data_IF_418568057212
#
_entry.id   IF_418568057212
#
_cell.length_a   1.000
_cell.length_b   1.000
_cell.length_c   1.000
_cell.angle_alpha   90.00
_cell.angle_beta   90.00
_cell.angle_gamma   90.00
#
_symmetry.space_group_name_H-M   'P 1'
#
loop_
_entity.id
_entity.type
_entity.pdbx_description
1 polymer ?
#
# COMPACT_ATOMS: atom_id res chain seq x y z
N UNK A 1 3.92 -27.30 -19.09
CA UNK A 1 3.67 -26.52 -20.10
C UNK A 1 2.89 -25.39 -19.03
N UNK A 2 3.56 -24.17 -19.40
CA UNK A 2 3.44 -22.81 -18.65
C UNK A 2 2.43 -22.08 -19.75
N UNK A 3 1.25 -21.68 -19.51
CA UNK A 3 0.93 -20.60 -20.37
C UNK A 3 1.23 -19.21 -20.24
N UNK A 4 2.62 -19.09 -20.93
CA UNK A 4 2.79 -17.64 -21.60
C UNK A 4 1.52 -16.81 -22.07
N UNK A 5 0.95 -15.94 -21.69
CA UNK A 5 -0.05 -15.03 -21.89
C UNK A 5 1.29 -14.09 -23.07
N UNK A 6 1.47 -14.29 -24.67
CA UNK A 6 1.99 -13.08 -24.73
C UNK A 6 0.57 -11.98 -24.83
N UNK A 7 1.02 -10.80 -24.20
CA UNK A 7 0.24 -10.07 -24.78
C UNK A 7 0.60 -9.19 -25.35
N UNK A 8 0.02 -9.23 -26.59
CA UNK A 8 0.05 -8.84 -27.58
C UNK A 8 0.16 -6.92 -27.38
N UNK A 9 1.05 -6.46 -27.23
CA UNK A 9 1.06 -5.10 -27.21
C UNK A 9 1.01 -4.61 -29.00
N UNK A 10 -0.66 -4.91 -29.11
CA UNK A 10 -1.03 -4.24 -30.31
C UNK A 10 -0.80 -2.90 -30.51
N UNK A 11 0.25 -2.55 -31.61
CA UNK A 11 0.86 -1.35 -32.07
C UNK A 11 -0.62 -0.79 -32.31
N UNK A 12 -1.05 -0.09 -31.32
CA UNK A 12 -2.33 1.11 -31.47
C UNK A 12 -1.71 2.26 -31.54
N UNK A 13 -2.17 2.98 -32.24
CA UNK A 13 -1.54 3.98 -33.26
C UNK A 13 -1.18 5.14 -32.02
N UNK A 14 -0.41 6.33 -31.89
CA UNK A 14 -0.35 7.20 -31.10
C UNK A 14 -1.57 7.95 -30.74
N UNK A 15 -2.47 8.45 -29.86
CA UNK A 15 -3.20 9.22 -29.56
C UNK A 15 -2.80 10.42 -29.87
N UNK A 16 -3.34 11.46 -30.64
CA UNK A 16 -3.46 12.97 -30.65
C UNK A 16 -3.21 13.66 -29.22
N UNK A 17 -2.30 14.55 -29.16
CA UNK A 17 -1.72 15.25 -28.00
C UNK A 17 -3.52 15.94 -27.49
N UNK A 18 -3.67 16.82 -28.47
CA UNK A 18 -4.88 17.44 -27.67
C UNK A 18 -5.91 16.30 -27.33
N UNK A 19 -6.39 15.25 -27.73
CA UNK A 19 -7.16 14.35 -26.92
C UNK A 19 -6.77 13.60 -25.76
N UNK A 20 -5.42 13.45 -25.84
CA UNK A 20 -5.20 12.77 -24.71
C UNK A 20 -5.10 13.78 -23.32
N UNK A 21 -4.62 15.24 -23.47
CA UNK A 21 -4.87 16.46 -22.50
C UNK A 21 -6.23 16.58 -22.19
N UNK A 22 -7.30 16.58 -23.07
CA UNK A 22 -8.84 16.36 -23.19
C UNK A 22 -9.20 15.25 -21.71
N UNK A 23 -8.42 14.01 -22.62
CA UNK A 23 -8.72 12.73 -21.07
C UNK A 23 -7.99 12.67 -19.87
N UNK A 24 -6.75 13.79 -19.93
CA UNK A 24 -6.72 13.99 -18.70
C UNK A 24 -7.16 15.06 -18.00
N UNK A 25 -7.41 16.24 -18.39
CA UNK A 25 -8.57 17.28 -17.83
C UNK A 25 -9.77 16.55 -17.12
N UNK A 26 -10.54 16.01 -17.94
CA UNK A 26 -11.38 14.94 -17.58
C UNK A 26 -11.21 14.23 -16.20
N UNK A 27 -10.52 13.74 -16.52
CA UNK A 27 -10.16 12.53 -15.31
C UNK A 27 -9.73 13.43 -13.87
N UNK A 28 -8.65 14.09 -14.21
CA UNK A 28 -8.92 15.64 -12.97
C UNK A 28 -9.79 15.84 -12.34
N UNK A 29 -10.70 16.36 -13.50
CA UNK A 29 -11.51 16.88 -12.81
C UNK A 29 -12.67 16.25 -11.88
N UNK A 30 -13.10 15.10 -12.70
CA UNK A 30 -13.83 13.90 -11.71
C UNK A 30 -13.08 12.99 -10.59
N UNK A 31 -11.83 12.84 -10.68
CA UNK A 31 -10.97 12.19 -9.36
C UNK A 31 -11.14 13.42 -8.59
N UNK A 32 -11.00 15.02 -8.67
CA UNK A 32 -10.90 16.45 -7.96
C UNK A 32 -12.47 16.22 -6.96
N UNK A 33 -13.61 15.70 -7.84
CA UNK A 33 -14.94 16.22 -7.60
C UNK A 33 -15.63 14.77 -6.17
N UNK A 34 -14.86 13.64 -7.54
CA UNK A 34 -15.15 12.69 -6.11
C UNK A 34 -14.66 12.69 -4.65
N UNK A 35 -12.97 13.02 -4.47
CA UNK A 35 -12.37 13.09 -3.65
C UNK A 35 -12.83 14.40 -2.61
N UNK A 36 -13.46 15.35 -3.10
CA UNK A 36 -14.15 16.62 -2.30
C UNK A 36 -15.28 16.09 -1.78
N UNK A 37 -16.22 15.74 -2.78
CA UNK A 37 -17.48 14.47 -1.96
C UNK A 37 -17.28 13.73 -1.23
N UNK A 38 -15.98 12.79 -1.13
CA UNK A 38 -15.27 11.43 -0.01
C UNK A 38 -14.89 12.51 1.04
N UNK A 39 -14.27 13.34 1.02
CA UNK A 39 -13.86 13.87 2.39
C UNK A 39 -15.01 14.61 3.19
N UNK A 40 -16.25 15.25 2.09
CA UNK A 40 -17.18 15.75 2.69
C UNK A 40 -18.02 14.81 3.87
N UNK A 41 -17.91 13.81 3.35
CA UNK A 41 -19.01 12.48 4.20
C UNK A 41 -17.61 11.65 4.93
N UNK A 42 -16.41 12.16 5.31
CA UNK A 42 -15.39 11.31 5.14
C UNK A 42 -15.94 10.85 7.16
N UNK A 43 -15.75 9.75 7.26
CA UNK A 43 -16.13 9.12 8.85
C UNK A 43 -14.42 8.61 9.36
N UNK A 44 -13.73 8.52 8.50
CA UNK A 44 -11.89 8.32 8.70
C UNK A 44 -11.58 8.73 8.10
N UNK A 45 -10.35 9.53 7.77
CA UNK A 45 -9.60 9.76 6.73
C UNK A 45 -7.97 10.18 7.46
N UNK A 46 -6.84 9.17 6.22
CA UNK A 46 -5.87 9.49 6.56
C UNK A 46 -4.99 9.77 5.73
N UNK A 47 -3.71 10.98 5.72
CA UNK A 47 -3.13 11.26 4.27
C UNK A 47 -2.19 10.28 4.70
N UNK A 48 -1.64 9.61 3.26
CA UNK A 48 -0.90 8.75 2.50
C UNK A 48 0.42 9.38 2.24
N UNK A 49 1.63 8.92 2.86
CA UNK A 49 2.63 9.69 2.21
C UNK A 49 3.20 9.28 1.01
N UNK A 50 3.44 10.17 0.33
CA UNK A 50 3.42 10.00 -1.45
C UNK A 50 2.44 11.37 -2.04
N UNK A 51 3.69 12.47 -2.81
CA UNK A 51 2.42 13.41 -3.26
C UNK A 51 2.59 12.71 -5.07
N UNK A 52 0.87 12.52 -5.19
CA UNK A 52 0.66 12.90 -6.32
C UNK A 52 1.72 13.61 -7.60
N UNK A 53 1.58 13.35 -8.91
CA UNK A 53 2.42 14.48 -10.23
C UNK A 53 1.22 15.81 -9.71
N UNK A 54 0.32 15.42 -8.95
CA UNK A 54 -1.23 16.52 -9.00
C UNK A 54 -0.64 17.22 -8.08
N UNK A 55 0.32 17.58 -7.01
CA UNK A 55 0.38 17.71 -5.56
C UNK A 55 -0.55 17.61 -4.85
N UNK A 56 -1.49 16.52 -5.20
CA UNK A 56 -2.36 16.40 -4.18
C UNK A 56 -2.09 15.09 -3.49
N UNK A 57 -2.04 15.06 -1.71
CA UNK A 57 -1.98 13.94 -1.18
C UNK A 57 -2.98 12.81 -0.96
N UNK A 58 -2.07 11.58 -1.83
CA UNK A 58 -3.27 10.57 -1.44
C UNK A 58 -4.04 10.53 -0.56
N UNK A 59 -5.16 10.62 -0.24
CA UNK A 59 -6.00 9.74 1.13
C UNK A 59 -6.67 8.88 1.24
N UNK A 60 -6.18 8.06 2.38
CA UNK A 60 -7.40 6.81 2.59
C UNK A 60 -8.55 7.62 2.95
N UNK A 61 -9.64 7.27 2.17
CA UNK A 61 -10.96 8.08 3.12
C UNK A 61 -12.05 6.75 3.21
N UNK A 62 -12.56 6.11 4.69
CA UNK A 62 -13.77 5.81 4.41
C UNK A 62 -14.90 6.57 5.08
N UNK A 63 -16.19 6.49 4.09
CA UNK A 63 -17.20 7.00 4.11
C UNK A 63 -18.27 6.35 4.90
N UNK A 64 -18.60 6.38 5.57
CA UNK A 64 -20.35 5.76 6.20
C UNK A 64 -21.22 6.66 6.39
N UNK A 65 -22.19 6.22 5.42
CA UNK A 65 -22.84 7.11 5.09
C UNK A 65 -24.48 6.13 4.63
N UNK A 66 -25.53 6.96 5.22
CA UNK A 66 -27.39 6.41 4.67
C UNK A 66 -27.62 6.63 3.33
N UNK A 67 -28.28 6.02 3.21
CA UNK A 67 -28.80 5.87 1.47
C UNK A 67 -29.84 7.19 1.50
N UNK A 68 -29.58 7.73 0.89
CA UNK A 68 -30.58 8.89 0.25
C UNK A 68 -29.62 9.64 -1.14
N UNK A 69 -30.72 10.77 -1.22
CA UNK A 69 -30.14 11.77 -2.34
C UNK A 69 -28.88 12.27 -2.31
N UNK A 70 -28.20 12.78 -1.00
CA UNK A 70 -26.77 12.77 -1.35
C UNK A 70 -25.62 11.75 -1.65
N UNK A 71 -26.25 10.52 -1.05
CA UNK A 71 -25.68 9.14 -1.63
C UNK A 71 -25.67 8.74 -3.07
N UNK A 72 -26.91 8.99 -3.38
CA UNK A 72 -26.90 8.34 -5.25
C UNK A 72 -26.07 9.70 -5.71
N UNK A 73 -25.59 10.95 -5.61
CA UNK A 73 -24.75 11.96 -6.39
C UNK A 73 -23.33 11.52 -5.73
N UNK A 74 -23.24 11.10 -4.81
CA UNK A 74 -21.70 10.14 -4.26
C UNK A 74 -21.63 8.90 -5.22
N UNK A 75 -22.91 8.17 -5.71
CA UNK A 75 -22.36 6.99 -6.98
C UNK A 75 -22.29 7.50 -7.66
N UNK A 76 -23.18 8.69 -8.47
CA UNK A 76 -22.29 9.03 -9.81
C UNK A 76 -21.65 9.48 -10.11
N UNK A 77 -20.63 10.79 -8.68
CA UNK A 77 -19.46 10.55 -8.92
C UNK A 77 -18.17 9.72 -9.19
N UNK A 78 -18.44 7.98 -8.57
CA UNK A 78 -17.58 7.25 -8.47
C UNK A 78 -17.72 6.39 -9.66
N UNK A 79 -18.79 6.34 -10.47
CA UNK A 79 -18.90 6.13 -11.78
C UNK A 79 -18.17 6.86 -12.60
N UNK A 80 -18.31 8.18 -12.75
CA UNK A 80 -17.34 9.14 -13.76
C UNK A 80 -16.28 8.95 -13.31
N UNK A 81 -15.91 8.64 -12.05
CA UNK A 81 -13.89 8.46 -12.09
C UNK A 81 -14.08 6.87 -12.51
N UNK A 82 -14.29 6.21 -12.61
CA UNK A 82 -14.40 4.62 -13.19
C UNK A 82 -14.47 4.96 -14.42
N UNK A 83 -15.56 5.45 -15.23
CA UNK A 83 -15.18 5.87 -16.29
C UNK A 83 -14.26 6.44 -17.21
N UNK A 84 -13.93 7.72 -16.15
CA UNK A 84 -12.65 8.54 -17.01
C UNK A 84 -11.09 7.56 -17.06
N UNK A 85 -11.19 6.40 -16.06
CA UNK A 85 -10.19 5.61 -15.57
C UNK A 85 -9.71 5.17 -16.69
N UNK A 86 -11.51 4.08 -17.32
CA UNK A 86 -11.67 3.51 -18.67
C UNK A 86 -11.05 3.75 -19.24
N UNK A 87 -11.84 4.73 -19.73
CA UNK A 87 -11.53 5.59 -21.07
C UNK A 87 -10.02 5.69 -21.30
N UNK A 88 -9.18 6.54 -20.32
CA UNK A 88 -7.79 6.97 -20.63
C UNK A 88 -6.85 5.27 -20.32
N UNK A 89 -7.39 4.09 -20.01
CA UNK A 89 -6.27 3.35 -20.16
C UNK A 89 -6.65 2.33 -21.27
N UNK A 90 -7.97 2.57 -21.79
CA UNK A 90 -8.44 1.53 -22.99
C UNK A 90 -7.64 2.72 -24.37
N UNK A 91 -8.03 3.94 -24.16
CA UNK A 91 -7.18 4.92 -25.37
C UNK A 91 -5.44 5.01 -25.66
N UNK A 92 -5.12 5.12 -24.22
CA UNK A 92 -4.14 5.70 -24.13
C UNK A 92 -3.37 4.40 -23.32
N UNK A 93 -3.21 3.48 -23.38
CA UNK A 93 -2.33 1.95 -22.43
C UNK A 93 -1.06 2.18 -22.59
N UNK A 94 -0.06 2.65 -23.05
CA UNK A 94 1.34 2.87 -23.53
C UNK A 94 1.92 3.82 -22.63
N UNK A 95 0.99 4.87 -22.41
CA UNK A 95 1.62 6.27 -21.39
C UNK A 95 0.83 6.17 -19.84
N UNK A 96 0.16 4.90 -19.66
CA UNK A 96 -0.58 4.71 -18.31
C UNK A 96 -0.18 3.34 -17.70
N UNK A 97 0.03 3.39 -16.77
CA UNK A 97 0.10 1.92 -15.57
C UNK A 97 -0.98 2.05 -14.78
N UNK A 98 -1.95 0.82 -15.25
CA UNK A 98 -2.99 0.40 -14.84
C UNK A 98 -2.94 0.35 -13.11
N UNK A 99 -1.92 -0.25 -12.62
CA UNK A 99 -1.43 -0.70 -10.75
C UNK A 99 -1.15 0.41 -10.12
N UNK A 100 -1.20 1.89 -10.88
CA UNK A 100 -0.97 3.19 -9.92
C UNK A 100 -2.23 3.32 -9.01
N UNK A 101 -1.92 3.84 -8.37
CA UNK A 101 -2.53 4.95 -6.93
C UNK A 101 -3.52 5.45 -7.54
N UNK A 102 -3.22 6.24 -8.87
CA UNK A 102 -4.12 7.06 -9.67
C UNK A 102 -5.30 6.81 -10.21
N UNK A 103 -5.34 5.14 -10.38
CA UNK A 103 -5.96 4.53 -11.04
C UNK A 103 -7.31 3.48 -10.21
N UNK A 104 -6.75 3.85 -8.98
CA UNK A 104 -7.27 2.58 -7.66
C UNK A 104 -9.26 3.21 -7.48
N UNK A 105 -9.85 2.36 -8.09
CA UNK A 105 -11.50 2.45 -7.51
C UNK A 105 -11.87 2.61 -6.23
N UNK A 106 -12.39 3.46 -5.72
CA UNK A 106 -13.44 3.43 -5.04
C UNK A 106 -14.23 1.91 -4.80
N UNK A 107 -14.16 1.83 -3.56
CA UNK A 107 -14.81 0.00 -3.29
C UNK A 107 -16.06 1.17 -2.50
N UNK A 108 -17.49 0.02 -3.04
CA UNK A 108 -18.65 0.13 -2.44
C UNK A 108 -18.94 -1.00 -1.76
N UNK A 109 -19.50 -0.84 -0.80
CA UNK A 109 -20.19 -1.96 0.14
C UNK A 109 -21.93 -1.35 0.95
N UNK A 110 -22.78 -2.03 0.25
CA UNK A 110 -23.79 -1.54 0.88
C UNK A 110 -24.46 -3.04 1.65
N UNK A 111 -25.74 -2.51 2.76
CA UNK A 111 -26.53 -2.41 3.71
C UNK A 111 -25.29 -3.08 4.88
N UNK A 112 -24.46 -2.60 5.23
CA UNK A 112 -23.44 -2.64 6.01
C UNK A 112 -24.22 -2.38 7.51
N UNK A 113 -24.28 -3.17 8.58
CA UNK A 113 -25.15 -3.42 9.73
C UNK A 113 -24.13 -3.41 10.70
N UNK A 114 -22.48 -3.79 10.76
CA UNK A 114 -21.83 -3.01 11.61
C UNK A 114 -20.53 -2.65 10.37
N UNK A 115 -19.79 -1.84 11.37
CA UNK A 115 -18.49 -2.05 10.73
C UNK A 115 -17.37 -1.14 11.81
N UNK A 116 -16.00 -2.57 11.56
CA UNK A 116 -14.91 -1.83 12.66
C UNK A 116 -13.48 -1.68 11.84
N UNK A 117 -13.49 -0.19 11.61
CA UNK A 117 -12.39 -0.08 11.43
C UNK A 117 -10.97 0.44 11.74
N UNK A 118 -10.07 -0.70 11.86
CA UNK A 118 -8.79 -1.01 12.23
C UNK A 118 -7.82 -0.50 11.58
N UNK A 119 -7.02 0.57 12.03
CA UNK A 119 -5.50 1.27 11.96
C UNK A 119 -4.29 0.27 12.72
N UNK A 120 -3.78 -0.02 11.21
CA UNK A 120 -2.81 -0.90 11.80
C UNK A 120 -1.38 -0.29 11.02
N UNK A 121 -0.17 -1.07 11.94
CA UNK A 121 0.96 -0.05 11.60
C UNK A 121 1.91 -1.56 10.39
N UNK A 122 2.08 -1.09 9.40
CA UNK A 122 2.41 -1.82 8.24
C UNK A 122 3.71 -1.80 7.46
N UNK A 123 4.20 -2.85 7.13
CA UNK A 123 5.52 -2.37 6.20
C UNK A 123 5.13 -3.34 5.24
N UNK A 124 5.53 -2.92 4.04
CA UNK A 124 5.87 -3.74 2.65
C UNK A 124 7.09 -4.98 3.30
N UNK A 125 7.11 -6.51 3.01
CA UNK A 125 8.36 -6.39 3.18
C UNK A 125 8.14 -8.18 1.81
N UNK A 126 10.04 -8.54 1.96
CA UNK A 126 9.86 -9.42 0.55
C UNK A 126 11.55 -9.80 1.17
N UNK A 127 11.10 -11.48 0.62
CA UNK A 127 11.78 -12.13 0.64
C UNK A 127 12.99 -11.81 0.01
N UNK A 128 14.26 -12.12 -0.44
CA UNK A 128 14.89 -12.39 -1.35
C UNK A 128 16.91 -12.75 -1.07
N UNK A 129 16.96 -13.74 -1.82
CA UNK A 129 18.32 -14.49 -1.98
C UNK A 129 19.97 -13.83 -2.24
N UNK A 130 20.48 -13.83 -1.44
CA UNK A 130 22.04 -12.91 -2.14
C UNK A 130 21.84 -13.61 -3.65
N UNK A 131 22.01 -14.46 -3.88
CA UNK A 131 22.15 -14.42 -5.82
C UNK A 131 21.35 -13.89 -6.29
N UNK A 132 19.62 -13.35 -5.79
CA UNK A 132 19.40 -12.36 -6.75
C UNK A 132 19.46 -11.22 -6.31
N UNK A 133 19.66 -10.91 -5.49
CA UNK A 133 20.56 -9.75 -5.22
C UNK A 133 21.55 -9.14 -6.08
N UNK A 134 22.42 -10.18 -6.18
CA UNK A 134 23.82 -10.02 -7.48
C UNK A 134 23.63 -9.86 -8.11
N UNK A 135 22.72 -10.38 -8.89
CA UNK A 135 22.20 -10.68 -10.28
C UNK A 135 21.52 -9.11 -10.71
N UNK A 136 20.74 -8.60 -9.63
CA UNK A 136 20.02 -7.52 -9.89
C UNK A 136 21.41 -6.51 -10.02
N UNK A 137 22.10 -6.34 -8.74
CA UNK A 137 23.46 -5.59 -8.89
C UNK A 137 24.23 -5.66 -10.45
N UNK A 138 24.78 -6.54 -10.90
CA UNK A 138 25.09 -6.67 -12.34
C UNK A 138 24.49 -6.21 -13.28
N UNK A 139 22.79 -6.09 -13.15
CA UNK A 139 21.79 -5.44 -14.43
C UNK A 139 22.31 -3.83 -14.07
N UNK A 140 22.24 -3.30 -12.55
CA UNK A 140 22.03 -2.17 -12.61
C UNK A 140 23.70 -1.79 -13.09
N UNK A 141 25.16 -2.39 -12.46
CA UNK A 141 26.18 -1.60 -12.86
C UNK A 141 25.91 -1.45 -14.12
N UNK A 142 25.73 -2.20 -15.13
CA UNK A 142 25.39 -1.92 -16.88
C UNK A 142 25.05 -1.19 -17.06
N UNK A 143 23.65 -0.69 -16.34
CA UNK A 143 22.83 0.67 -16.77
C UNK A 143 23.70 2.02 -16.29
N UNK A 144 24.47 1.72 -15.04
CA UNK A 144 25.42 3.15 -14.63
C UNK A 144 26.74 2.63 -15.67
N UNK A 145 27.26 1.79 -16.07
CA UNK A 145 28.19 2.17 -17.08
C UNK A 145 27.66 2.83 -18.44
N UNK A 146 26.52 2.34 -18.92
CA UNK A 146 26.10 2.95 -20.05
C UNK A 146 25.97 4.81 -19.44
N UNK A 147 24.90 5.05 -18.58
CA UNK A 147 24.91 6.64 -18.41
C UNK A 147 26.33 6.94 -17.70
N UNK A 148 27.23 6.81 -17.70
CA UNK A 148 28.85 6.72 -17.27
C UNK A 148 29.27 7.42 -18.65
N UNK A 149 28.72 6.70 -19.75
CA UNK A 149 29.20 6.53 -20.89
C UNK A 149 28.92 7.81 -21.93
N UNK A 150 27.76 8.49 -21.48
CA UNK A 150 27.51 9.94 -21.94
C UNK A 150 27.79 10.83 -20.94
N UNK A 151 28.04 12.42 -21.95
CA UNK A 151 28.34 13.30 -21.52
C UNK A 151 27.49 14.21 -20.26
N UNK A 152 27.65 14.13 -19.54
CA UNK A 152 26.68 13.91 -18.25
C UNK A 152 27.35 15.67 -16.85
N UNK A 153 26.76 16.50 -16.34
CA UNK A 153 27.31 16.94 -15.30
C UNK A 153 28.56 16.56 -14.69
N UNK A 154 29.06 17.69 -13.99
CA UNK A 154 30.21 17.48 -13.22
C UNK A 154 29.63 16.23 -11.96
N UNK A 155 28.27 17.23 -11.16
CA UNK A 155 27.82 17.17 -9.89
C UNK A 155 27.10 15.18 -10.43
N UNK A 156 26.91 14.84 -11.43
CA UNK A 156 25.76 13.76 -11.60
C UNK A 156 26.53 12.97 -12.06
N UNK A 157 28.09 13.04 -12.62
CA UNK A 157 28.77 12.05 -13.20
C UNK A 157 29.74 11.76 -11.63
N UNK A 158 30.07 12.71 -10.56
CA UNK A 158 30.18 12.44 -9.19
C UNK A 158 28.96 11.03 -8.72
N UNK A 159 28.28 11.65 -8.42
CA UNK A 159 27.12 10.75 -7.76
C UNK A 159 26.63 9.44 -8.11
N UNK A 160 26.63 9.40 -9.74
CA UNK A 160 26.74 7.71 -10.50
C UNK A 160 28.32 7.40 -10.58
N UNK A 161 29.27 7.52 -9.96
CA UNK A 161 30.53 6.85 -9.81
C UNK A 161 30.52 6.58 -8.40
N UNK A 162 30.06 7.14 -7.35
CA UNK A 162 30.16 7.02 -5.98
C UNK A 162 28.75 5.61 -5.80
N UNK A 163 27.86 5.86 -6.56
CA UNK A 163 26.65 4.73 -6.50
C UNK A 163 27.29 3.66 -7.32
N UNK A 164 28.22 3.76 -8.17
CA UNK A 164 29.00 2.15 -8.99
C UNK A 164 29.92 1.72 -8.10
N UNK A 165 30.47 2.65 -7.02
CA UNK A 165 31.60 2.32 -6.16
C UNK A 165 31.15 1.49 -5.06
N UNK A 166 30.01 1.91 -4.74
CA UNK A 166 28.72 1.07 -3.56
C UNK A 166 28.05 0.16 -4.37
N UNK A 167 27.58 0.03 -5.09
CA UNK A 167 26.94 -0.90 -6.01
C UNK A 167 27.92 -2.45 -6.57
N UNK A 168 29.35 -1.92 -6.63
CA UNK A 168 30.46 -3.04 -6.55
C UNK A 168 31.22 -3.63 -4.91
N UNK A 169 31.04 -2.98 -4.16
CA UNK A 169 31.11 -3.51 -2.84
C UNK A 169 29.84 -4.63 -2.35
N UNK A 170 28.68 -3.85 -2.52
CA UNK A 170 27.67 -4.78 -2.18
C UNK A 170 27.29 -6.20 -3.14
N UNK A 171 27.75 -5.73 -4.49
CA UNK A 171 27.69 -7.15 -5.23
C UNK A 171 28.65 -8.46 -4.53
N UNK A 172 30.16 -7.46 -4.04
CA UNK A 172 31.46 -8.62 -3.99
C UNK A 172 30.09 -9.35 -2.29
N UNK A 173 29.64 -8.46 -1.38
CA UNK A 173 29.44 -8.95 -0.40
C UNK A 173 27.96 -10.27 -0.76
N UNK A 174 27.07 -9.79 -1.27
CA UNK A 174 26.32 -10.99 -2.37
C UNK A 174 26.57 -11.75 -2.87
N UNK A 175 27.47 -11.57 -3.71
CA UNK A 175 28.59 -13.11 -4.48
C UNK A 175 29.10 -13.90 -3.18
N UNK A 176 29.40 -13.03 -1.95
CA UNK A 176 30.12 -14.34 -1.29
C UNK A 176 28.81 -14.64 -0.30
N UNK A 177 27.84 -14.17 -0.05
CA UNK A 177 26.55 -14.42 0.45
C UNK A 177 25.30 -15.31 -0.24
N UNK A 178 25.77 -15.47 -1.26
CA UNK A 178 24.76 -15.56 -2.51
C UNK A 178 23.51 -16.89 -2.16
N UNK A 179 23.59 -17.71 -1.12
CA UNK A 179 22.64 -18.74 -0.68
C UNK A 179 21.09 -18.38 1.03
N UNK A 180 22.37 -16.67 1.34
CA UNK A 180 21.83 -16.19 2.68
C UNK A 180 20.28 -15.49 2.12
N UNK A 181 19.44 -15.89 2.67
CA UNK A 181 18.06 -14.95 2.54
C UNK A 181 17.63 -13.68 3.51
N UNK A 182 17.65 -12.88 2.52
CA UNK A 182 17.82 -11.15 2.83
C UNK A 182 15.72 -10.97 2.96
N UNK A 183 15.90 -10.58 4.07
CA UNK A 183 13.95 -9.33 4.22
C UNK A 183 14.63 -8.21 3.38
N UNK A 184 13.97 -7.69 2.43
CA UNK A 184 13.39 -6.08 2.35
C UNK A 184 12.35 -6.27 3.06
N UNK A 185 12.59 -4.65 3.89
CA UNK A 185 11.48 -4.29 4.51
C UNK A 185 10.98 -2.27 3.93
N UNK A 186 9.92 -2.30 3.37
CA UNK A 186 9.82 -0.97 3.05
C UNK A 186 9.55 -0.16 3.99
N UNK A 187 8.90 1.51 3.71
CA UNK A 187 9.00 2.39 4.75
C UNK A 187 7.30 1.50 5.60
N UNK A 188 7.39 2.36 6.89
CA UNK A 188 6.38 1.73 7.38
C UNK A 188 5.11 2.90 7.47
N UNK A 189 3.72 2.53 6.94
CA UNK A 189 2.73 3.37 6.68
C UNK A 189 1.64 2.45 7.70
N UNK A 190 0.19 3.30 7.61
CA UNK A 190 -0.57 2.82 8.58
C UNK A 190 -1.58 2.22 7.13
N UNK A 191 -1.96 1.19 7.85
CA UNK A 191 -2.69 0.32 7.04
C UNK A 191 -4.20 0.05 7.35
N UNK A 192 -5.32 0.77 6.78
CA UNK A 192 -6.50 0.64 7.18
C UNK A 192 -7.21 -0.27 6.78
N UNK A 193 -7.73 -1.04 7.44
CA UNK A 193 -8.82 -2.58 7.46
C UNK A 193 -9.92 -2.16 7.87
N UNK A 194 -10.97 -2.70 7.03
CA UNK A 194 -12.62 -2.29 7.84
C UNK A 194 -13.09 -3.97 7.26
N UNK A 195 -13.43 -4.41 8.59
CA UNK A 195 -14.45 -5.48 9.04
C UNK A 195 -15.80 -5.62 8.65
N UNK A 196 -16.48 -5.95 7.86
CA UNK A 196 -17.75 -5.24 7.68
C UNK A 196 -18.34 -6.62 7.45
N UNK A 197 -19.72 -6.35 8.48
CA UNK A 197 -20.76 -6.88 8.73
C UNK A 197 -21.85 -6.45 7.78
N UNK A 198 -22.31 -7.28 7.40
CA UNK A 198 -23.72 -7.01 6.17
C UNK A 198 -25.18 -7.33 6.93
N UNK A 199 -26.08 -6.82 7.02
CA UNK A 199 -27.57 -7.75 7.43
C UNK A 199 -27.93 -8.74 6.57
N UNK A 200 -27.84 -9.35 7.13
CA UNK A 200 -28.34 -10.89 6.63
C UNK A 200 -30.15 -11.07 7.02
N UNK A 201 -31.07 -10.65 6.16
CA UNK A 201 -32.28 -10.62 6.67
C UNK A 201 -32.70 -12.39 6.67
N UNK A 202 -32.33 -13.77 6.43
CA UNK A 202 -32.45 -15.05 6.03
C UNK A 202 -32.15 -15.50 7.97
N UNK A 203 -31.57 -14.85 8.27
CA UNK A 203 -31.00 -15.61 9.98
C UNK A 203 -31.06 -14.61 10.83
N UNK A 204 -32.45 -14.13 11.16
CA UNK A 204 -32.58 -13.29 12.16
C UNK A 204 -32.35 -11.98 12.48
N UNK A 205 -31.05 -11.28 11.75
CA UNK A 205 -30.62 -10.01 11.48
C UNK A 205 -29.29 -10.09 12.76
N UNK A 206 -28.78 -11.85 12.67
CA UNK A 206 -27.13 -11.77 12.84
C UNK A 206 -26.10 -11.06 12.19
N UNK A 207 -25.59 -10.46 12.99
CA UNK A 207 -24.39 -9.67 11.61
C UNK A 207 -23.08 -10.94 11.47
N UNK A 208 -22.99 -11.51 10.30
CA UNK A 208 -21.97 -12.33 9.77
C UNK A 208 -20.89 -11.44 9.33
N UNK A 209 -19.53 -11.31 9.45
CA UNK A 209 -18.28 -10.99 8.75
C UNK A 209 -18.52 -11.51 7.44
N UNK A 210 -18.79 -10.23 6.43
CA UNK A 210 -18.96 -10.51 5.23
C UNK A 210 -18.11 -10.41 4.43
N UNK A 211 -17.03 -9.39 4.66
CA UNK A 211 -15.92 -9.04 4.13
C UNK A 211 -14.94 -7.93 5.08
N UNK A 212 -13.87 -8.38 4.60
CA UNK A 212 -12.52 -7.85 5.23
C UNK A 212 -12.09 -7.09 4.03
N UNK A 213 -11.69 -5.81 4.19
CA UNK A 213 -11.41 -4.64 3.39
C UNK A 213 -9.87 -4.42 3.51
N UNK A 214 -9.14 -3.86 2.90
CA UNK A 214 -8.11 -3.02 3.18
C UNK A 214 -8.47 -1.96 2.34
N UNK A 215 -8.58 -0.34 2.84
CA UNK A 215 -8.94 0.91 2.26
C UNK A 215 -7.54 1.26 1.35
N UNK A 216 -7.90 1.71 -0.06
CA UNK A 216 -6.73 1.83 -0.73
C UNK A 216 -6.82 3.36 -0.48
N UNK A 217 -6.04 3.59 -2.15
CA UNK A 217 -6.34 5.11 -1.99
C UNK A 217 -7.33 5.88 -2.81
N UNK A 218 -8.24 4.81 -3.47
CA UNK A 218 -9.24 5.16 -4.02
C UNK A 218 -10.95 5.38 -2.99
N UNK A 219 -10.63 4.82 -1.83
CA UNK A 219 -11.39 5.14 -0.67
C UNK A 219 -12.56 3.73 -0.29
N UNK A 220 -13.35 3.63 0.38
CA UNK A 220 -14.13 2.75 0.80
C UNK A 220 -15.78 3.64 1.08
N UNK A 221 -16.85 3.52 0.49
CA UNK A 221 -17.68 4.09 0.57
C UNK A 221 -18.41 2.80 1.23
N UNK A 222 -19.51 3.07 2.42
CA UNK A 222 -20.18 2.09 3.10
C UNK A 222 -21.59 2.37 3.50
N UNK A 223 -22.29 1.88 2.61
CA UNK A 223 -24.15 2.79 2.76
C UNK A 223 -24.40 1.70 3.83
N UNK A 224 -25.20 2.40 4.81
CA UNK A 224 -25.32 2.01 6.55
C UNK A 224 -26.98 1.25 6.14
N UNK A 225 -27.16 0.09 6.69
CA UNK A 225 -28.13 -0.42 6.45
C UNK A 225 -29.18 0.77 7.67
N UNK A 226 -30.63 0.79 7.46
CA UNK A 226 -31.62 1.25 8.63
C UNK A 226 -31.38 0.93 9.44
N UNK A 227 -30.49 -0.52 10.24
CA UNK A 227 -30.35 -0.63 11.33
C UNK A 227 -29.34 -0.45 11.92
N UNK A 228 -28.41 -0.25 11.28
CA UNK A 228 -27.21 0.12 11.45
C UNK A 228 -27.15 1.98 12.46
N UNK A 229 -26.67 1.58 13.92
CA UNK A 229 -26.33 3.20 14.84
C UNK A 229 -24.94 3.25 14.91
N UNK A 230 -24.83 4.55 14.93
CA UNK A 230 -23.74 5.47 15.53
C UNK A 230 -22.56 4.57 16.30
N UNK A 231 -23.00 3.69 17.33
CA UNK A 231 -21.75 2.75 17.98
C UNK A 231 -21.69 1.35 17.38
N UNK A 232 -22.15 1.19 15.99
CA UNK A 232 -22.03 0.05 15.23
C UNK A 232 -20.81 0.56 14.33
N UNK A 233 -20.69 1.85 14.45
CA UNK A 233 -18.95 1.84 13.86
C UNK A 233 -18.01 2.56 14.90
N UNK A 234 -16.90 1.64 14.79
CA UNK A 234 -15.79 1.36 15.73
C UNK A 234 -14.80 1.93 14.70
N UNK A 235 -14.12 3.00 15.30
CA UNK A 235 -12.41 2.89 14.78
C UNK A 235 -11.39 2.45 15.78
N UNK A 236 -10.48 1.63 15.60
CA UNK A 236 -9.91 1.22 16.57
C UNK A 236 -8.39 1.40 15.61
N UNK A 237 -7.30 2.58 16.98
CA UNK A 237 -6.03 2.39 16.48
C UNK A 237 -4.98 1.24 17.16
N UNK A 238 -4.76 0.44 16.12
CA UNK A 238 -3.21 -0.28 16.83
C UNK A 238 -2.25 0.26 16.34
N UNK A 239 -1.60 1.47 16.74
CA UNK A 239 -0.62 1.96 15.83
C UNK A 239 0.38 2.11 17.46
N UNK A 240 -0.35 1.90 18.84
CA UNK A 240 0.55 2.20 20.00
C UNK A 240 1.79 1.30 19.47
N UNK A 241 2.93 1.43 21.00
CA UNK A 241 4.27 1.18 20.32
C UNK A 241 4.55 0.05 21.30
N UNK A 242 4.07 -1.27 20.03
CA UNK A 242 4.50 -2.60 19.85
C UNK A 242 6.09 -2.17 19.42
N UNK A 243 7.51 -2.57 20.32
CA UNK A 243 8.81 -2.76 19.51
C UNK A 243 8.39 -3.86 18.30
N UNK A 244 8.95 -3.11 17.12
CA UNK A 244 8.71 -4.11 16.03
C UNK A 244 9.93 -4.80 16.25
N UNK A 245 10.30 -5.86 15.91
CA UNK A 245 11.67 -7.05 15.37
C UNK A 245 12.48 -6.66 15.09
N UNK A 246 12.55 -5.53 13.92
CA UNK A 246 12.85 -5.12 13.37
C UNK A 246 13.61 -3.89 13.77
N UNK A 247 13.22 -3.30 15.14
CA UNK A 247 13.90 -2.56 15.56
C UNK A 247 14.53 -3.00 16.19
N UNK A 248 14.91 -4.07 16.84
CA UNK A 248 16.16 -4.72 17.36
C UNK A 248 17.40 -5.60 16.73
N UNK A 249 16.62 -5.65 14.51
CA UNK A 249 17.14 -5.89 14.17
C UNK A 249 18.80 -5.07 13.35
N UNK A 250 19.84 -5.56 12.79
CA UNK A 250 20.84 -4.76 11.98
C UNK A 250 20.28 -4.32 11.23
N UNK A 251 19.56 -3.25 10.43
CA UNK A 251 19.22 -2.46 9.42
C UNK A 251 20.37 -2.48 8.44
N UNK A 252 20.71 -2.40 7.19
CA UNK A 252 21.68 -1.66 6.22
C UNK A 252 20.78 -1.60 4.91
N UNK A 253 21.13 -0.63 4.21
CA UNK A 253 20.76 0.16 3.13
C UNK A 253 21.76 -0.44 1.62
N UNK A 254 20.49 -0.56 0.79
CA UNK A 254 21.15 -1.21 -0.47
C UNK A 254 21.02 0.13 -1.75
N UNK A 255 22.15 0.09 -2.32
CA UNK A 255 21.61 1.20 -3.59
C UNK A 255 20.68 0.55 -4.83
N UNK A 256 20.19 -0.63 -4.43
CA UNK A 256 18.77 -0.83 -5.02
C UNK A 256 17.38 -0.42 -4.81
N UNK A 257 17.88 -0.20 -3.46
CA UNK A 257 16.10 0.12 -2.64
C UNK A 257 16.40 1.24 -1.79
N UNK A 258 16.85 2.54 -2.03
CA UNK A 258 17.15 3.51 -1.15
C UNK A 258 15.89 3.95 -0.45
N UNK A 259 14.63 3.27 -0.51
CA UNK A 259 13.78 3.74 0.40
C UNK A 259 13.20 2.24 1.26
N UNK A 260 14.46 1.39 0.96
CA UNK A 260 14.05 0.36 2.08
C UNK A 260 15.09 -0.19 2.72
N UNK A 261 14.88 -0.77 3.95
CA UNK A 261 15.92 -1.29 4.64
C UNK A 261 15.85 -3.21 4.58
N UNK A 262 17.18 -3.65 4.45
CA UNK A 262 17.73 -4.94 4.45
C UNK A 262 17.52 -5.46 5.80
N UNK A 263 17.39 -6.55 6.10
CA UNK A 263 17.94 -7.31 7.12
C UNK A 263 17.88 -8.96 6.97
N UNK A 264 19.01 -9.37 7.50
CA UNK A 264 19.42 -10.77 6.83
C UNK A 264 18.12 -11.60 7.40
N UNK A 265 17.83 -12.53 7.28
CA UNK A 265 16.36 -13.25 7.32
C UNK A 265 16.87 -14.13 8.52
N UNK A 266 17.92 -14.63 9.10
CA UNK A 266 18.20 -15.69 10.03
C UNK A 266 18.65 -14.69 11.70
N UNK A 267 18.77 -13.86 11.48
CA UNK A 267 19.18 -12.84 12.59
C UNK A 267 17.43 -12.17 12.81
N UNK A 268 16.55 -12.08 12.37
CA UNK A 268 15.13 -11.63 12.16
C UNK A 268 14.51 -12.73 12.63
N UNK A 269 14.76 -13.96 12.34
CA UNK A 269 13.90 -15.01 12.82
C UNK A 269 14.97 -15.23 14.60
N UNK A 270 15.91 -15.22 14.69
CA UNK A 270 16.27 -15.16 15.88
C UNK A 270 15.63 -14.54 17.18
N UNK A 271 15.77 -13.24 16.39
CA UNK A 271 15.05 -11.96 17.70
C UNK A 271 13.24 -12.75 17.61
N UNK A 272 12.59 -12.90 16.77
CA UNK A 272 11.31 -13.68 16.73
C UNK A 272 11.51 -15.05 17.73
N UNK A 273 12.33 -15.50 17.70
CA UNK A 273 12.18 -17.40 18.75
C UNK A 273 12.56 -16.48 20.13
N UNK A 274 13.62 -15.62 20.29
CA UNK A 274 13.76 -15.01 21.81
C UNK A 274 12.79 -14.19 22.44
N UNK A 275 11.70 -13.54 21.43
CA UNK A 275 10.89 -13.05 21.91
C UNK A 275 9.30 -13.74 22.01
N UNK A 276 9.36 -15.35 21.14
CA UNK A 276 8.33 -15.84 22.09
C UNK A 276 9.05 -16.64 23.20
N UNK A 277 10.07 -17.16 23.36
CA UNK A 277 10.46 -17.67 24.54
C UNK A 277 10.08 -16.85 25.78
N UNK A 278 10.61 -15.25 25.69
CA UNK A 278 10.09 -14.69 26.83
C UNK A 278 8.72 -13.91 27.19
N UNK A 279 7.73 -14.23 26.06
CA UNK A 279 6.45 -14.66 26.35
C UNK A 279 5.87 -15.55 26.93
N UNK A 280 6.41 -16.63 26.61
CA UNK A 280 5.71 -17.97 26.77
C UNK A 280 6.24 -17.94 28.51
N UNK A 281 7.41 -17.46 28.81
CA UNK A 281 8.18 -17.18 30.51
C UNK A 281 7.33 -16.90 30.97
N UNK A 282 6.49 -15.64 30.82
CA UNK A 282 5.64 -14.73 31.35
C UNK A 282 4.30 -14.99 31.34
N UNK A 283 3.97 -16.00 30.58
CA UNK A 283 2.70 -16.35 31.40
C UNK A 283 2.33 -17.81 32.19
N UNK A 284 3.68 -18.00 32.39
CA UNK A 284 3.91 -18.95 33.46
C UNK A 284 4.54 -18.34 34.63
N UNK A 285 4.41 -17.31 34.63
CA UNK A 285 4.16 -16.39 36.08
C UNK A 285 3.08 -16.11 36.58
N UNK A 286 3.11 -16.71 38.49
CA UNK A 286 1.27 -16.79 38.61
C UNK A 286 1.41 -14.91 38.68
N UNK A 287 0.16 -14.60 38.31
CA UNK A 287 0.03 -12.89 38.84
C UNK A 287 0.21 -12.89 39.92
N UNK A 288 0.78 -11.34 40.41
CA UNK A 288 0.91 -11.50 41.47
C UNK A 288 -0.37 -10.99 42.42
N UNK A 289 -0.96 -11.29 43.71
CA UNK A 289 -2.17 -11.32 43.86
C UNK A 289 -2.26 -9.76 44.49
N UNK A 290 -1.51 -8.55 44.12
CA UNK A 290 -1.53 -7.12 44.35
C UNK A 290 -1.82 -6.09 43.32
N UNK A 291 -1.79 -7.36 42.12
CA UNK A 291 -2.75 -6.91 40.75
C UNK A 291 -4.10 -5.76 40.60
N UNK A 292 -4.83 -6.96 41.42
CA UNK A 292 -5.92 -6.25 42.06
C UNK A 292 -6.65 -5.30 42.55
N UNK A 293 -5.64 -4.33 42.92
CA UNK A 293 -5.33 -3.36 43.96
C UNK A 293 -5.11 -2.03 43.60
N UNK A 294 -5.32 -1.59 42.12
CA UNK A 294 -4.92 -0.53 41.62
C UNK A 294 -6.00 -0.37 40.80
N UNK A 295 -6.92 0.38 40.65
CA UNK A 295 -7.94 1.18 40.13
C UNK A 295 -7.44 2.27 39.25
#
# INVERSE_FOLDING_TARGET
MINKKNTEIKDLKAIDIETLNQLLANKQTADARLKRALKHRATFSEQIDGKEDSGLFNDRIVAVVKRGNPTTRLLEYIEAAKSANKELLERAPQYFNSSSNSFKETTVIENVRRVNITINKAASSQKVTGARLAKRLEAYLRDLDRKLSYDLPEDEKEQLTNNKNTALNELKYFKDNADVEFRKRGQEHNDIVAIIHTYDGNNGGISRVAKKVHVNAGGLVLIRHRSCKDHDVLITNNTTEGRSIFDEANAFKSVLYPNANMYIESEVDAIREARKELRSKNESKARSQFDGLVN
#
